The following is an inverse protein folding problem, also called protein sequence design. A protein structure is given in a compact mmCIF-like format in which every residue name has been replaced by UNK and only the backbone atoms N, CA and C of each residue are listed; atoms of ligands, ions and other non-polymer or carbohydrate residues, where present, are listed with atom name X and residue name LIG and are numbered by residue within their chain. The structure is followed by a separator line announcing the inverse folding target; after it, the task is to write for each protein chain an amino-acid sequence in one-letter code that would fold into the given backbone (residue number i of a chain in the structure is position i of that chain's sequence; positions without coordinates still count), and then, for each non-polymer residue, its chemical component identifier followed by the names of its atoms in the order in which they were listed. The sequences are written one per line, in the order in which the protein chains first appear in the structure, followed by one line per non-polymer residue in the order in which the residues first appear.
data_IF_113163649626
#
_entry.id   IF_113163649626
#
_cell.length_a   1.000
_cell.length_b   1.000
_cell.length_c   1.000
_cell.angle_alpha   90.00
_cell.angle_beta   90.00
_cell.angle_gamma   90.00
#
_symmetry.space_group_name_H-M   'P 1'
#
loop_
_entity.id
_entity.type
_entity.pdbx_description
1 polymer ?
#
# COMPACT_ATOMS: atom_id res chain seq x y z
N UNK A 1 -13.99 -5.71 -20.99
CA UNK A 1 -13.29 -5.06 -20.45
C UNK A 1 -12.52 -4.01 -20.85
N UNK A 2 -11.84 -2.95 -20.67
CA UNK A 2 -11.37 -1.86 -20.99
C UNK A 2 -9.96 -2.57 -19.78
N UNK A 3 -8.41 -2.59 -20.43
CA UNK A 3 -7.01 -2.43 -19.41
C UNK A 3 -6.55 -1.01 -19.26
N UNK A 4 -6.82 -0.32 -18.08
CA UNK A 4 -5.85 0.39 -18.01
C UNK A 4 -4.68 0.44 -17.33
N UNK A 5 -3.67 1.04 -17.64
CA UNK A 5 -2.80 1.31 -16.76
C UNK A 5 -2.97 1.08 -15.19
N UNK A 6 -3.80 2.17 -14.81
CA UNK A 6 -4.19 2.57 -13.36
C UNK A 6 -4.58 1.20 -12.99
N UNK A 7 -5.42 0.68 -13.42
CA UNK A 7 -6.55 -0.53 -12.50
C UNK A 7 -5.21 -1.81 -12.62
N UNK A 8 -3.96 -1.68 -13.40
CA UNK A 8 -3.06 -2.40 -13.52
C UNK A 8 -1.96 -2.70 -12.44
N UNK A 9 -1.81 -0.91 -12.35
CA UNK A 9 -0.61 -0.48 -10.94
C UNK A 9 -1.45 -0.93 -9.47
N UNK A 10 -2.98 -0.61 -9.67
CA UNK A 10 -3.54 -1.23 -8.07
C UNK A 10 -3.71 -2.64 -7.78
N UNK A 11 -3.88 -3.38 -9.46
CA UNK A 11 -4.21 -4.58 -9.68
C UNK A 11 -3.10 -5.34 -8.70
N UNK A 12 -1.74 -4.93 -9.16
CA UNK A 12 -0.69 -5.45 -8.49
C UNK A 12 -0.21 -5.08 -7.33
N UNK A 13 -0.69 -4.10 -6.58
CA UNK A 13 -0.67 -3.26 -5.28
C UNK A 13 -1.04 -4.29 -4.37
N UNK A 14 -2.68 -4.95 -4.98
CA UNK A 14 -3.17 -5.67 -3.86
C UNK A 14 -2.59 -7.17 -4.12
N UNK A 15 -2.28 -7.70 -5.17
CA UNK A 15 -1.58 -8.58 -4.82
C UNK A 15 -0.60 -8.95 -4.17
N UNK A 16 0.29 -7.72 -3.99
CA UNK A 16 2.01 -7.41 -3.48
C UNK A 16 1.28 -7.68 -2.06
N UNK A 17 0.14 -6.63 -1.43
CA UNK A 17 -0.33 -6.87 -0.15
C UNK A 17 -0.94 -7.83 0.48
N UNK A 18 -1.07 -8.27 -0.14
CA UNK A 18 -2.43 -9.99 0.11
C UNK A 18 -1.99 -11.10 -0.22
N UNK A 19 -0.63 -11.00 -0.75
CA UNK A 19 1.08 -11.91 -0.84
C UNK A 19 1.89 -12.12 -0.11
N UNK A 20 2.44 -11.57 -0.63
CA UNK A 20 4.00 -10.81 -0.03
C UNK A 20 4.04 -10.17 1.30
N UNK A 21 3.49 -9.00 1.64
CA UNK A 21 3.21 -8.57 2.72
C UNK A 21 2.42 -9.37 4.02
N UNK A 22 1.53 -9.89 3.10
CA UNK A 22 1.34 -11.24 4.86
C UNK A 22 2.15 -12.24 5.23
N UNK A 23 2.43 -12.96 4.33
CA UNK A 23 3.40 -13.28 4.56
C UNK A 23 4.69 -12.97 5.31
N UNK A 24 5.44 -11.52 4.83
CA UNK A 24 6.02 -10.78 5.92
C UNK A 24 5.45 -10.76 7.19
N UNK A 25 4.07 -10.40 7.51
CA UNK A 25 3.70 -10.08 8.66
C UNK A 25 3.43 -11.59 9.57
N UNK A 26 3.02 -12.73 8.71
CA UNK A 26 2.56 -13.47 9.75
C UNK A 26 3.93 -14.47 10.67
N UNK A 27 5.59 -13.54 9.60
CA UNK A 27 6.78 -13.83 10.38
C UNK A 27 6.70 -13.66 11.42
N UNK A 28 5.87 -12.06 11.90
CA UNK A 28 6.28 -11.34 13.06
C UNK A 28 5.34 -12.22 14.39
N UNK A 29 6.18 -12.10 15.42
CA UNK A 29 5.87 -12.82 16.64
C UNK A 29 4.80 -12.39 17.18
N UNK A 30 3.88 -11.07 16.91
CA UNK A 30 2.53 -10.26 16.56
C UNK A 30 1.37 -11.25 16.69
N UNK A 31 0.12 -11.20 16.85
CA UNK A 31 -1.13 -11.44 16.69
C UNK A 31 -1.50 -10.07 15.77
N UNK A 32 -0.84 -10.12 14.74
CA UNK A 32 -1.15 -9.30 13.84
C UNK A 32 -2.26 -9.66 12.73
N UNK A 33 -3.33 -8.44 12.70
CA UNK A 33 -4.45 -8.97 11.56
C UNK A 33 -3.77 -8.52 9.84
N UNK A 34 -4.13 -9.55 9.19
CA UNK A 34 -3.93 -9.92 7.88
C UNK A 34 -4.58 -8.93 6.97
N UNK A 35 -4.15 -8.84 5.92
CA UNK A 35 -4.38 -7.61 4.79
C UNK A 35 -5.58 -8.53 3.76
N UNK A 36 -6.86 -8.28 3.71
CA UNK A 36 -7.82 -9.49 2.75
C UNK A 36 -8.72 -7.76 1.96
N UNK A 37 -9.20 -8.02 0.62
CA UNK A 37 -9.95 -7.12 -0.04
C UNK A 37 -11.19 -8.45 -0.15
N UNK A 38 -12.03 -7.72 -0.43
CA UNK A 38 -13.96 -7.99 -0.74
C UNK A 38 -14.82 -7.77 0.76
N UNK A 39 -15.80 -8.13 -0.26
CA UNK A 39 -17.28 -7.43 0.65
C UNK A 39 -17.38 -8.28 2.12
N UNK A 40 -16.69 -9.33 1.70
CA UNK A 40 -16.97 -10.31 3.13
C UNK A 40 -15.58 -9.61 4.45
N UNK A 41 -16.08 -9.51 5.80
CA UNK A 41 -14.82 -9.04 6.55
C UNK A 41 -15.26 -9.67 7.86
N UNK A 42 -14.32 -10.24 8.35
CA UNK A 42 -14.27 -10.74 9.62
C UNK A 42 -13.52 -9.59 10.26
N UNK A 43 -13.38 -9.78 11.52
CA UNK A 43 -13.21 -8.75 12.90
C UNK A 43 -11.44 -8.74 12.92
N UNK A 44 -11.21 -9.93 12.24
CA UNK A 44 -9.30 -10.21 12.50
C UNK A 44 -8.97 -9.68 10.90
N UNK A 45 -9.30 -8.98 9.66
CA UNK A 45 -8.41 -8.66 8.90
C UNK A 45 -8.54 -6.92 8.73
N UNK A 46 -7.53 -6.03 7.75
CA UNK A 46 -7.24 -5.07 7.47
C UNK A 46 -7.61 -4.64 6.13
N UNK A 47 -8.40 -4.46 5.43
CA UNK A 47 -8.94 -3.92 4.07
C UNK A 47 -8.17 -2.19 4.31
N UNK A 48 -7.30 -2.51 3.11
CA UNK A 48 -6.16 -1.02 3.11
C UNK A 48 -7.48 -0.11 2.06
N UNK A 49 -7.16 0.61 1.71
CA UNK A 49 -8.03 1.68 0.41
C UNK A 49 -6.70 2.52 0.02
N UNK A 50 -6.73 1.79 -1.39
CA UNK A 50 -5.76 2.40 -2.58
C UNK A 50 -6.54 3.71 -3.21
N UNK A 51 -5.63 4.82 -3.14
CA UNK A 51 -6.04 5.63 -3.84
C UNK A 51 -4.84 6.51 -4.63
N UNK A 52 -5.33 6.53 -5.74
CA UNK A 52 -4.06 7.20 -7.04
C UNK A 52 -4.60 8.42 -7.14
N UNK A 53 -3.99 9.44 -6.55
CA UNK A 53 -4.63 10.58 -6.39
C UNK A 53 -3.92 11.57 -7.76
N UNK A 54 -2.44 11.27 -8.43
CA UNK A 54 -1.89 12.03 -9.31
C UNK A 54 -1.12 11.33 -10.22
N UNK A 55 -0.78 11.68 -11.76
CA UNK A 55 0.02 11.49 -12.79
C UNK A 55 0.65 12.58 -13.02
N UNK A 56 2.01 12.51 -12.54
CA UNK A 56 2.36 13.62 -14.04
C UNK A 56 3.32 13.26 -14.94
N UNK A 57 3.39 13.81 -15.92
CA UNK A 57 4.30 13.27 -17.65
C UNK A 57 5.03 14.17 -17.64
N UNK A 58 6.37 13.71 -17.74
CA UNK A 58 7.90 14.44 -17.66
C UNK A 58 7.76 14.06 -18.76
N UNK A 59 9.00 14.66 -19.92
CA UNK A 59 9.74 14.02 -21.04
C UNK A 59 11.55 13.76 -20.71
N UNK A 60 11.80 12.92 -20.77
CA UNK A 60 13.37 12.47 -20.62
C UNK A 60 13.41 12.02 -21.93
N UNK A 61 14.40 13.55 -22.22
CA UNK A 61 14.64 13.08 -23.78
C UNK A 61 13.48 13.32 -24.41
N UNK A 62 14.42 13.86 -26.34
CA UNK A 62 13.09 14.27 -26.94
C UNK A 62 11.79 13.70 -27.38
N UNK A 63 12.04 12.33 -27.30
CA UNK A 63 11.01 11.33 -27.40
C UNK A 63 9.98 10.21 -26.55
N UNK A 64 11.23 10.27 -25.41
CA UNK A 64 10.67 9.48 -24.29
C UNK A 64 9.93 10.22 -23.21
N UNK A 65 8.60 9.51 -23.23
CA UNK A 65 7.79 10.18 -22.10
C UNK A 65 7.74 10.03 -21.15
N UNK A 66 7.77 10.13 -19.59
CA UNK A 66 7.59 9.01 -18.34
C UNK A 66 6.37 9.94 -17.64
N UNK A 67 5.80 8.05 -17.27
CA UNK A 67 4.63 9.21 -16.19
C UNK A 67 4.91 9.03 -15.20
N UNK A 68 4.35 9.49 -13.90
CA UNK A 68 4.84 9.35 -12.22
C UNK A 68 3.33 9.52 -11.80
N UNK A 69 3.09 8.21 -11.13
CA UNK A 69 1.83 8.51 -10.86
C UNK A 69 2.19 8.08 -9.07
N UNK A 70 1.51 9.19 -8.33
CA UNK A 70 1.54 9.17 -6.96
C UNK A 70 -0.12 8.64 -6.32
N UNK A 71 0.50 7.40 -5.81
CA UNK A 71 -0.44 6.88 -5.14
C UNK A 71 -0.48 6.56 -3.42
N UNK A 72 -1.65 6.66 -2.51
CA UNK A 72 -1.39 5.93 -1.35
C UNK A 72 -2.15 4.85 -0.82
N UNK A 73 -1.71 4.06 0.44
CA UNK A 73 -2.25 2.98 0.65
C UNK A 73 -2.36 3.23 2.16
N UNK A 74 -4.05 3.37 2.55
CA UNK A 74 -4.21 3.68 3.86
C UNK A 74 -4.60 2.15 4.60
N UNK A 75 -4.17 2.05 5.72
CA UNK A 75 -4.36 1.05 6.39
C UNK A 75 -4.85 1.27 8.09
N UNK A 76 -6.26 1.47 8.18
CA UNK A 76 -6.79 1.76 9.24
C UNK A 76 -6.93 0.58 10.67
N UNK A 77 -6.64 0.58 11.72
CA UNK A 77 -6.16 -0.44 12.36
C UNK A 77 -7.98 -0.92 13.57
N UNK A 78 -8.38 -1.51 13.61
CA UNK A 78 -9.43 -1.62 14.99
C UNK A 78 -8.47 -1.17 16.39
N UNK A 79 -9.53 -0.22 17.49
CA UNK A 79 -8.79 0.29 18.33
C UNK A 79 -8.29 -1.41 19.06
N UNK A 80 -7.11 -1.16 19.50
CA UNK A 80 -6.13 -2.34 20.56
C UNK A 80 -5.06 -1.25 20.69
N UNK A 81 -4.45 -2.50 22.30
CA UNK A 81 -3.17 -1.18 22.73
C UNK A 81 -2.27 -1.90 21.99
N UNK A 82 -2.19 -2.50 21.05
CA UNK A 82 -1.40 -2.94 19.79
C UNK A 82 -1.22 -2.39 18.21
N UNK A 83 -2.71 -1.12 18.30
CA UNK A 83 -2.62 -0.92 17.17
C UNK A 83 -1.94 0.03 16.68
N UNK A 84 -0.74 0.67 17.08
CA UNK A 84 0.65 1.42 17.01
C UNK A 84 1.71 0.68 16.48
N UNK A 85 1.74 -0.53 17.03
CA UNK A 85 2.72 -1.07 16.65
C UNK A 85 2.60 -2.39 15.64
N UNK A 86 1.00 -2.56 14.93
CA UNK A 86 0.83 -2.86 13.92
C UNK A 86 0.96 -2.18 12.37
N UNK A 87 1.36 -0.45 12.85
CA UNK A 87 1.79 0.49 12.02
C UNK A 87 3.28 -0.22 11.85
N UNK A 88 3.96 0.10 12.36
CA UNK A 88 5.44 -0.16 12.62
C UNK A 88 5.60 -1.14 11.56
N UNK A 89 4.84 -2.60 12.00
CA UNK A 89 4.82 -3.63 11.28
C UNK A 89 4.58 -3.99 9.90
N UNK A 90 3.56 -2.80 10.06
CA UNK A 90 2.79 -2.55 8.32
C UNK A 90 3.45 -2.18 7.82
N UNK A 91 4.71 -0.67 8.33
CA UNK A 91 5.28 -0.31 7.16
C UNK A 91 6.82 -1.04 6.90
N UNK A 92 6.89 -1.55 7.75
CA UNK A 92 8.33 -2.89 7.37
C UNK A 92 8.08 -3.45 6.55
N UNK A 93 6.64 -4.56 6.66
CA UNK A 93 6.53 -5.16 5.69
C UNK A 93 6.35 -5.08 4.45
N UNK A 94 5.61 -3.47 4.15
CA UNK A 94 5.33 -3.39 2.85
C UNK A 94 6.33 -2.57 1.96
N UNK A 95 7.72 -1.95 3.12
CA UNK A 95 8.90 -1.86 2.36
C UNK A 95 9.48 -2.64 1.74
N UNK A 96 9.66 -3.52 2.73
CA UNK A 96 10.24 -4.54 2.29
C UNK A 96 10.17 -5.53 0.67
N UNK A 97 8.17 -5.74 0.56
CA UNK A 97 7.73 -6.13 -0.13
C UNK A 97 8.28 -5.34 -1.40
N UNK A 98 8.29 -3.73 -1.54
CA UNK A 98 8.10 -3.25 -2.48
C UNK A 98 9.68 -3.36 -2.98
N UNK A 99 10.42 -3.43 -2.14
CA UNK A 99 11.93 -3.13 -2.28
C UNK A 99 12.13 -4.78 -3.30
N UNK A 100 11.64 -5.85 -2.58
CA UNK A 100 11.71 -6.74 -3.56
C UNK A 100 10.84 -6.63 -4.48
N UNK A 101 10.31 -6.27 -4.87
CA UNK A 101 9.09 -5.81 -6.32
C UNK A 101 9.15 -4.70 -7.09
N UNK A 102 10.64 -4.08 -7.10
CA UNK A 102 10.33 -2.79 -7.71
C UNK A 102 9.40 -2.61 -8.97
N UNK A 103 9.60 -3.07 -9.90
CA UNK A 103 8.85 -2.83 -11.07
C UNK A 103 7.44 -3.38 -10.75
N UNK A 104 6.52 -3.77 -10.15
CA UNK A 104 5.29 -4.41 -10.01
C UNK A 104 5.00 -5.30 -10.98
N UNK A 105 5.84 -6.58 -11.12
CA UNK A 105 5.55 -7.62 -12.12
C UNK A 105 5.94 -6.90 -13.55
N UNK A 106 7.02 -5.88 -13.95
CA UNK A 106 6.94 -5.66 -14.86
C UNK A 106 6.48 -4.63 -15.64
N UNK A 107 5.27 -4.31 -14.60
CA UNK A 107 4.27 -2.44 -15.46
C UNK A 107 5.26 -1.60 -14.96
N UNK A 108 5.93 -1.53 -14.01
CA UNK A 108 6.45 -0.20 -13.81
C UNK A 108 7.96 -0.10 -14.38
N UNK A 109 8.71 0.76 -14.06
CA UNK A 109 10.13 0.61 -14.21
C UNK A 109 10.87 1.06 -12.88
N UNK A 110 9.96 1.63 -12.13
CA UNK A 110 10.22 2.19 -10.90
C UNK A 110 9.27 2.31 -9.73
N UNK A 111 9.29 1.89 -8.84
CA UNK A 111 8.35 2.04 -7.35
C UNK A 111 9.35 2.05 -5.83
N UNK A 112 8.52 3.63 -5.79
CA UNK A 112 9.77 4.09 -4.80
C UNK A 112 8.74 4.60 -3.52
N UNK A 113 9.10 4.09 -2.21
CA UNK A 113 8.14 4.44 -1.08
C UNK A 113 8.33 6.50 -1.07
N UNK A 114 7.66 7.01 -1.04
CA UNK A 114 8.17 8.05 -0.95
C UNK A 114 7.67 9.22 0.18
N UNK A 115 6.96 8.46 1.47
CA UNK A 115 6.53 8.54 2.80
C UNK A 115 5.89 7.37 3.51
N UNK A 116 6.23 7.65 5.04
CA UNK A 116 4.99 7.23 5.49
C UNK A 116 4.44 8.24 6.93
N UNK A 117 3.02 7.84 7.14
CA UNK A 117 2.63 9.01 8.29
C UNK A 117 1.26 8.17 8.83
N UNK A 118 1.60 7.95 9.93
CA UNK A 118 1.08 7.50 11.32
C UNK A 118 0.35 8.75 11.94
N UNK A 119 -1.26 8.11 12.18
CA UNK A 119 -2.05 8.96 12.31
C UNK A 119 -2.69 8.26 13.82
N UNK A 120 -2.70 8.98 15.48
CA UNK A 120 -3.23 8.68 16.69
C UNK A 120 -5.11 8.44 16.03
N UNK A 121 -5.41 7.54 16.72
CA UNK A 121 -6.79 7.47 16.58
C UNK A 121 -7.74 9.31 16.50
N UNK A 122 -8.37 9.42 16.61
CA UNK A 122 -9.41 10.33 17.09
C UNK A 122 -10.83 10.50 17.71
N UNK A 123 -11.12 9.15 17.69
CA UNK A 123 -12.35 8.65 18.31
C UNK A 123 -12.15 7.30 18.92
N UNK A 124 -11.08 6.77 20.04
CA UNK A 124 -11.06 5.37 20.08
C UNK A 124 -12.19 4.96 20.81
N UNK A 125 -13.25 5.54 21.10
CA UNK A 125 -14.57 5.63 22.06
C UNK A 125 -15.25 4.99 20.83
N UNK A 126 -14.93 4.95 20.16
CA UNK A 126 -16.09 4.23 18.67
C UNK A 126 -15.28 3.21 17.98
N UNK A 127 -14.15 2.68 18.60
CA UNK A 127 -13.57 1.48 18.20
C UNK A 127 -12.52 1.90 17.03
N UNK A 128 -12.11 2.90 17.00
CA UNK A 128 -10.86 3.48 15.87
C UNK A 128 -9.54 3.18 16.79
N UNK A 129 -8.56 2.42 15.75
CA UNK A 129 -7.26 2.17 16.58
C UNK A 129 -6.36 3.26 15.36
N UNK A 130 -5.29 2.91 15.52
CA UNK A 130 -3.61 3.65 14.81
C UNK A 130 -4.25 3.72 12.77
N UNK A 131 -4.35 4.49 12.28
CA UNK A 131 -3.84 4.73 10.89
C UNK A 131 -2.63 4.73 9.98
N UNK A 132 -2.10 4.02 9.29
CA UNK A 132 -0.95 4.01 8.51
C UNK A 132 -1.32 4.18 7.05
N UNK A 133 -0.59 5.41 6.36
CA UNK A 133 -0.81 5.88 5.24
C UNK A 133 0.95 6.39 4.49
N UNK A 134 0.46 5.14 3.59
CA UNK A 134 1.69 4.82 2.83
C UNK A 134 1.62 5.68 1.50
N UNK A 135 2.83 6.59 1.32
CA UNK A 135 2.73 7.14 -0.26
C UNK A 135 3.57 6.44 -1.06
N UNK A 136 3.68 6.43 -2.41
CA UNK A 136 4.48 5.56 -3.49
C UNK A 136 4.05 6.40 -4.47
N UNK A 137 5.73 6.27 -5.00
CA UNK A 137 5.63 7.24 -7.11
C UNK A 137 5.85 6.24 -7.37
N UNK A 138 5.17 5.35 -8.39
CA UNK A 138 5.32 4.34 -9.65
C UNK A 138 6.11 5.14 -10.64
N UNK A 139 6.90 5.11 -11.35
CA UNK A 139 7.06 5.74 -12.70
C UNK A 139 7.28 5.08 -14.05
N UNK A 140 7.05 5.07 -14.77
CA UNK A 140 7.00 4.39 -16.44
C UNK A 140 7.49 5.03 -17.36
N UNK A 141 8.13 4.58 -18.55
CA UNK A 141 8.11 4.53 -19.52
C UNK A 141 6.68 4.67 -20.22
N UNK A 142 6.05 6.00 -21.62
CA UNK A 142 4.53 5.60 -21.73
C UNK A 142 5.05 5.58 -22.91
#
# INVERSE_FOLDING_TARGET
MQDFIETKIIGEIQRLLTGRVNELLGEIELSIPLIEFGDYRSGSVVVPVITLSSCEQTEKERIIRMDAYSLTVAFAFPESSESELYCYAYAVAVCKALEENPTLGGIADRTVLTGKKYNQPKKPQYGEGWELVISLRITRES
#
